data_IF_623109636860
#
_entry.id   IF_623109636860
#
_cell.length_a   1.000
_cell.length_b   1.000
_cell.length_c   1.000
_cell.angle_alpha   90.00
_cell.angle_beta   90.00
_cell.angle_gamma   90.00
#
_symmetry.space_group_name_H-M   'P 1'
#
loop_
_entity.id
_entity.type
_entity.pdbx_description
1 polymer ?
#
# COMPACT_ATOMS: atom_id res chain seq x y z
N UNK A 1 61.59 4.58 -27.52
CA UNK A 1 60.63 5.67 -26.72
C UNK A 1 59.62 4.90 -26.54
N UNK A 2 58.89 5.31 -25.24
CA UNK A 2 57.36 4.83 -25.18
C UNK A 2 56.75 5.68 -25.77
N UNK A 3 55.43 4.87 -26.07
CA UNK A 3 53.67 5.84 -25.21
C UNK A 3 52.55 4.99 -26.03
N UNK A 4 52.27 4.43 -24.57
CA UNK A 4 50.51 4.43 -24.34
C UNK A 4 49.71 3.14 -25.08
N UNK A 5 49.63 2.25 -24.41
CA UNK A 5 48.44 1.26 -24.26
C UNK A 5 47.39 2.11 -23.73
N UNK A 6 46.01 2.05 -24.30
CA UNK A 6 44.83 2.49 -24.29
C UNK A 6 44.24 1.51 -24.22
N UNK A 7 44.04 0.46 -23.66
CA UNK A 7 42.42 -0.37 -23.97
C UNK A 7 41.45 0.19 -23.36
N UNK A 8 40.59 0.61 -24.45
CA UNK A 8 39.38 1.36 -23.69
C UNK A 8 38.15 0.22 -23.32
N UNK A 9 38.41 -0.26 -22.29
CA UNK A 9 37.16 -0.87 -21.57
C UNK A 9 36.06 -0.35 -21.70
N UNK A 10 35.06 -0.44 -22.57
CA UNK A 10 33.75 0.46 -22.45
C UNK A 10 33.23 -0.86 -21.55
N UNK A 11 32.83 -0.51 -20.39
CA UNK A 11 31.99 -1.18 -19.27
C UNK A 11 30.60 -0.39 -19.69
N UNK A 12 29.98 -1.49 -20.44
CA UNK A 12 28.57 -1.24 -20.53
C UNK A 12 27.46 -1.77 -19.59
N UNK A 13 27.82 -0.81 -18.17
CA UNK A 13 26.58 -1.68 -17.10
C UNK A 13 25.34 -1.02 -17.70
N UNK A 14 24.57 -2.45 -18.10
CA UNK A 14 22.95 -2.59 -17.97
C UNK A 14 22.70 -2.43 -16.83
N UNK A 15 22.43 -1.39 -16.86
CA UNK A 15 21.43 -0.74 -14.94
C UNK A 15 19.86 -1.30 -15.42
N UNK A 16 19.97 -2.86 -14.86
CA UNK A 16 18.95 -3.51 -14.50
C UNK A 16 17.94 -2.53 -13.69
N UNK A 17 17.37 -1.41 -14.58
CA UNK A 17 16.17 -1.03 -13.69
C UNK A 17 15.65 -2.43 -13.12
N UNK A 18 15.59 -2.98 -11.63
CA UNK A 18 14.66 -3.70 -11.19
C UNK A 18 13.63 -2.45 -10.96
N UNK A 19 12.58 -2.88 -11.67
CA UNK A 19 11.46 -2.18 -11.37
C UNK A 19 10.79 -2.44 -9.76
N UNK A 20 11.51 -1.67 -9.10
CA UNK A 20 11.52 -1.61 -7.71
C UNK A 20 9.53 -1.86 -6.98
N UNK A 21 9.40 -2.98 -6.63
CA UNK A 21 8.50 -3.27 -6.10
C UNK A 21 7.88 -2.40 -5.38
N UNK A 22 6.44 -1.65 -5.46
CA UNK A 22 6.34 -0.33 -4.31
C UNK A 22 6.36 -1.55 -2.69
N UNK A 23 5.62 -2.78 -2.54
CA UNK A 23 6.31 -3.36 -1.15
C UNK A 23 7.04 -4.81 -1.62
N UNK A 24 7.49 -5.34 -0.47
CA UNK A 24 8.20 -6.56 -0.60
C UNK A 24 6.75 -7.77 -0.75
N UNK A 25 7.26 -8.75 -1.18
CA UNK A 25 6.24 -10.12 -1.18
C UNK A 25 6.28 -10.58 0.25
N UNK A 26 5.76 -10.92 0.67
CA UNK A 26 5.54 -12.29 1.76
C UNK A 26 4.35 -11.58 3.20
N UNK A 27 5.13 -11.92 4.26
CA UNK A 27 4.45 -11.96 5.60
C UNK A 27 4.55 -10.63 5.99
N UNK A 28 3.50 -9.51 6.21
CA UNK A 28 3.49 -8.46 6.96
C UNK A 28 2.36 -8.55 8.11
N UNK A 29 2.96 -7.86 9.33
CA UNK A 29 2.28 -7.40 10.45
C UNK A 29 1.42 -5.71 9.96
N UNK A 30 0.52 -6.11 10.19
CA UNK A 30 -0.59 -4.90 10.43
C UNK A 30 -0.61 -3.97 11.90
N UNK A 31 -0.78 -3.14 12.27
CA UNK A 31 -0.92 -2.66 13.57
C UNK A 31 -2.15 -1.60 12.98
N UNK A 32 -2.98 -1.39 12.97
CA UNK A 32 -4.17 -0.65 12.93
C UNK A 32 -5.11 -0.31 13.96
N UNK A 33 -5.39 1.15 13.98
CA UNK A 33 -6.32 1.93 15.15
C UNK A 33 -7.56 2.56 14.56
N UNK A 34 -8.45 2.17 15.20
CA UNK A 34 -9.82 2.96 14.40
C UNK A 34 -10.38 3.67 15.28
N UNK A 35 -10.59 5.44 14.94
CA UNK A 35 -11.38 5.90 16.27
C UNK A 35 -12.58 6.52 14.94
N UNK A 36 -13.59 7.16 15.89
CA UNK A 36 -15.16 7.98 14.96
C UNK A 36 -15.90 8.09 16.67
N UNK A 37 -17.07 9.24 16.43
CA UNK A 37 -17.48 9.98 17.13
C UNK A 37 -18.57 8.64 18.46
N UNK A 38 -19.22 7.37 17.27
CA UNK A 38 -20.20 6.69 17.76
C UNK A 38 -19.33 5.13 18.14
N UNK A 39 -18.16 5.40 18.12
CA UNK A 39 -17.51 3.95 18.34
C UNK A 39 -17.61 3.30 19.47
N UNK A 40 -18.10 2.21 19.93
CA UNK A 40 -17.44 1.61 21.46
C UNK A 40 -15.83 1.60 21.60
N UNK A 41 -15.55 1.90 22.60
CA UNK A 41 -14.20 2.25 23.38
C UNK A 41 -13.43 0.92 22.82
N UNK A 42 -14.29 -0.38 22.80
CA UNK A 42 -13.91 -1.53 23.09
C UNK A 42 -13.17 -1.95 21.14
N UNK A 43 -13.96 -1.20 20.38
CA UNK A 43 -13.18 -0.94 18.75
C UNK A 43 -12.16 0.11 18.52
N UNK A 44 -12.32 0.97 19.50
CA UNK A 44 -10.86 2.33 19.68
C UNK A 44 -9.07 1.14 19.78
N UNK A 45 -9.46 0.36 20.43
CA UNK A 45 -8.39 -0.30 20.69
C UNK A 45 -7.58 -0.70 19.66
N UNK A 46 -5.77 -0.44 20.06
CA UNK A 46 -4.97 -0.87 18.85
C UNK A 46 -5.05 -2.54 18.19
N UNK A 47 -5.57 -3.01 17.24
CA UNK A 47 -5.23 -4.41 16.83
C UNK A 47 -3.78 -4.89 15.80
N UNK A 48 -3.62 -5.94 15.80
CA UNK A 48 -2.44 -6.11 15.51
C UNK A 48 -2.30 -7.65 14.59
N UNK A 49 -2.91 -7.45 13.14
CA UNK A 49 -2.78 -8.81 12.49
C UNK A 49 -1.60 -8.79 11.17
N UNK A 50 -1.56 -10.04 10.97
CA UNK A 50 -0.98 -10.74 10.61
C UNK A 50 -1.25 -11.10 8.93
N UNK A 51 -0.76 -10.50 7.86
CA UNK A 51 -1.75 -11.09 6.12
C UNK A 51 -0.34 -11.79 5.26
N UNK A 52 -1.15 -11.62 4.31
CA UNK A 52 0.46 -12.21 3.50
C UNK A 52 0.00 -11.27 1.95
N UNK A 53 1.03 -10.75 1.44
CA UNK A 53 1.16 -10.08 0.16
C UNK A 53 1.37 -10.77 -0.68
N UNK A 54 1.20 -11.07 -2.02
CA UNK A 54 1.79 -11.83 -2.84
C UNK A 54 2.67 -10.75 -4.12
N UNK A 55 3.29 -11.62 -4.63
CA UNK A 55 4.36 -10.50 -5.77
C UNK A 55 3.14 -9.47 -6.68
N UNK A 56 2.55 -10.44 -6.73
CA UNK A 56 1.88 -9.10 -8.09
C UNK A 56 1.17 -7.98 -7.32
N UNK A 57 0.76 -8.09 -6.04
CA UNK A 57 -0.33 -7.54 -4.76
C UNK A 57 0.80 -6.30 -4.61
N UNK A 58 2.07 -6.97 -4.94
CA UNK A 58 3.17 -5.88 -4.11
C UNK A 58 3.38 -4.83 -5.01
N UNK A 59 3.71 -5.41 -6.46
CA UNK A 59 4.17 -5.18 -7.77
C UNK A 59 3.72 -3.28 -7.67
N UNK A 60 2.50 -3.13 -7.82
CA UNK A 60 1.65 -1.98 -8.35
C UNK A 60 0.36 -1.76 -7.13
N UNK A 61 0.69 -0.64 -6.28
CA UNK A 61 0.06 -1.17 -5.28
C UNK A 61 -1.44 0.51 -6.17
N UNK A 62 -1.17 0.97 -7.21
CA UNK A 62 -2.10 1.68 -7.52
C UNK A 62 -2.80 0.66 -8.46
N UNK A 63 -2.46 -0.43 -9.06
CA UNK A 63 -3.07 -1.52 -9.78
C UNK A 63 -3.76 -2.58 -8.61
N UNK A 64 -3.18 -2.93 -7.98
CA UNK A 64 -3.98 -3.66 -6.95
C UNK A 64 -5.12 -2.87 -6.15
N UNK A 65 -4.72 -1.61 -5.79
CA UNK A 65 -6.00 -0.83 -4.66
C UNK A 65 -7.08 -0.66 -6.23
N UNK A 66 -7.01 -0.46 -7.17
CA UNK A 66 -8.18 -0.39 -8.56
C UNK A 66 -8.69 -1.46 -8.55
N UNK A 67 -7.82 -2.55 -8.52
CA UNK A 67 -8.65 -4.20 -9.26
C UNK A 67 -9.44 -4.55 -7.73
N UNK A 68 -8.85 -4.61 -6.39
CA UNK A 68 -10.15 -4.90 -5.27
C UNK A 68 -11.10 -3.88 -5.10
N UNK A 69 -10.82 -2.51 -5.22
CA UNK A 69 -11.87 -1.44 -5.07
C UNK A 69 -13.11 -1.71 -6.67
N UNK A 70 -12.87 -1.85 -7.25
CA UNK A 70 -13.91 -2.51 -8.80
C UNK A 70 -14.61 -3.82 -8.51
N UNK A 71 -13.64 -4.52 -8.04
CA UNK A 71 -14.15 -5.83 -7.77
C UNK A 71 -15.06 -5.50 -6.73
N UNK A 72 -14.69 -5.05 -5.82
CA UNK A 72 -15.78 -4.59 -4.33
C UNK A 72 -16.80 -3.87 -5.10
N UNK A 73 -17.32 -3.59 -6.33
CA UNK A 73 -18.28 -2.42 -6.83
C UNK A 73 -18.35 -1.25 -6.78
N UNK A 74 -17.08 -0.51 -6.08
CA UNK A 74 -16.76 0.29 -5.80
C UNK A 74 -16.87 1.30 -7.41
N UNK A 75 -17.68 2.80 -7.22
CA UNK A 75 -17.63 3.72 -8.39
C UNK A 75 -16.62 4.96 -7.94
N UNK A 76 -16.27 5.75 -8.46
CA UNK A 76 -15.64 6.95 -8.35
C UNK A 76 -14.53 7.08 -8.26
N UNK A 77 -14.07 6.01 -8.62
CA UNK A 77 -12.07 5.21 -7.97
C UNK A 77 -11.66 6.46 -9.13
N UNK A 78 -11.13 7.17 -7.71
CA UNK A 78 -9.37 8.10 -8.55
C UNK A 78 -8.30 7.51 -6.81
N UNK A 79 -7.43 7.71 -7.91
CA UNK A 79 -6.20 7.35 -7.35
C UNK A 79 -4.84 7.77 -7.97
N UNK A 80 -4.34 8.51 -7.17
CA UNK A 80 -3.01 9.13 -8.11
C UNK A 80 -1.80 8.97 -6.47
N UNK A 81 -0.55 8.98 -7.44
CA UNK A 81 1.00 8.98 -6.75
C UNK A 81 1.42 10.08 -7.22
N UNK A 82 2.24 10.16 -5.61
CA UNK A 82 2.93 11.67 -5.38
C UNK A 82 4.24 11.56 -4.60
N UNK A 83 5.19 10.85 -5.46
CA UNK A 83 6.47 10.23 -4.31
C UNK A 83 6.10 9.26 -4.17
N UNK A 84 6.01 8.50 -2.91
CA UNK A 84 6.18 7.68 -2.07
C UNK A 84 5.02 7.79 -1.28
N UNK A 85 3.95 8.49 -1.54
CA UNK A 85 2.63 8.81 -1.25
C UNK A 85 1.30 8.35 -2.31
N UNK A 86 0.47 7.57 -2.01
CA UNK A 86 -0.70 7.07 -2.74
C UNK A 86 -1.73 8.00 -2.05
N UNK A 87 -2.32 9.14 -3.02
CA UNK A 87 -3.92 9.15 -2.44
C UNK A 87 -5.27 8.24 -3.13
N UNK A 88 -5.79 7.78 -2.59
CA UNK A 88 -7.03 7.19 -3.29
C UNK A 88 -8.38 7.30 -2.61
N UNK A 89 -9.59 7.41 -3.44
CA UNK A 89 -11.02 7.77 -3.30
C UNK A 89 -11.83 7.20 -3.96
N UNK A 90 -12.83 6.38 -3.13
CA UNK A 90 -13.78 6.02 -4.07
C UNK A 90 -15.14 5.70 -3.04
N UNK A 91 -16.38 5.74 -3.70
CA UNK A 91 -17.45 5.42 -3.04
C UNK A 91 -17.88 3.58 -3.37
N UNK A 92 -17.78 3.00 -2.47
CA UNK A 92 -18.20 1.54 -2.19
C UNK A 92 -20.13 1.45 -1.74
N UNK A 93 -20.76 -0.18 -2.11
CA UNK A 93 -21.88 0.33 -2.08
C UNK A 93 -21.99 -0.60 -0.80
N UNK A 94 -22.57 -0.33 0.45
CA UNK A 94 -22.56 -0.65 1.78
C UNK A 94 -24.10 -0.69 2.03
N UNK A 95 -24.44 -1.71 2.14
CA UNK A 95 -25.72 -2.29 2.18
C UNK A 95 -26.77 -1.41 1.38
N UNK A 96 -28.05 -0.55 1.59
CA UNK A 96 -28.58 0.31 0.99
C UNK A 96 -28.10 0.99 1.07
N UNK A 97 -26.85 1.83 1.54
CA UNK A 97 -26.49 2.93 1.16
C UNK A 97 -25.02 3.03 0.60
N UNK A 98 -24.34 3.89 -0.06
CA UNK A 98 -22.93 4.16 0.06
C UNK A 98 -22.39 4.47 1.01
N UNK A 99 -21.27 4.29 1.09
CA UNK A 99 -20.05 4.70 2.09
C UNK A 99 -19.10 5.28 0.91
N UNK A 100 -18.53 6.62 1.07
CA UNK A 100 -17.18 7.33 0.85
C UNK A 100 -15.70 6.65 1.20
N UNK A 101 -14.93 6.32 0.68
CA UNK A 101 -13.47 6.24 1.21
C UNK A 101 -12.97 7.05 0.72
N UNK A 102 -11.78 7.84 1.72
CA UNK A 102 -10.92 8.92 1.17
C UNK A 102 -9.29 8.16 1.92
N UNK A 103 -8.41 7.21 0.93
CA UNK A 103 -7.15 6.84 2.00
C UNK A 103 -6.23 7.19 1.39
N UNK A 104 -5.06 7.10 2.11
CA UNK A 104 -3.75 7.92 1.63
C UNK A 104 -2.65 7.24 2.33
N UNK A 105 -1.91 6.32 1.60
CA UNK A 105 -0.84 5.57 1.89
C UNK A 105 0.57 5.96 1.88
N UNK A 106 1.55 6.13 2.56
CA UNK A 106 2.84 6.73 2.21
C UNK A 106 4.19 5.65 2.32
N UNK A 107 4.77 5.42 1.77
CA UNK A 107 5.33 3.95 1.40
C UNK A 107 6.88 4.53 2.35
N UNK A 108 7.26 4.03 3.26
CA UNK A 108 8.73 4.15 3.79
C UNK A 108 9.70 3.76 3.29
N UNK A 109 9.43 2.25 3.31
CA UNK A 109 10.53 1.68 2.21
C UNK A 109 9.25 0.68 1.47
N UNK A 110 10.30 -0.48 1.06
CA UNK A 110 9.40 -1.55 0.87
C UNK A 110 9.25 -2.77 1.41
N UNK A 111 9.67 -2.72 2.91
CA UNK A 111 9.58 -3.56 4.28
C UNK A 111 8.62 -2.31 5.36
N UNK A 112 8.25 -1.66 5.09
CA UNK A 112 7.41 -0.69 5.87
C UNK A 112 6.34 0.80 5.15
N UNK A 113 5.62 0.88 5.43
CA UNK A 113 4.30 1.87 5.06
C UNK A 113 3.10 2.54 6.14
N UNK A 114 2.88 3.34 6.31
CA UNK A 114 1.54 4.10 6.90
C UNK A 114 0.14 4.14 5.86
N UNK A 115 -0.59 3.93 6.60
CA UNK A 115 -1.63 4.39 5.83
C UNK A 115 -3.00 5.34 6.57
N UNK A 116 -3.87 5.69 6.42
CA UNK A 116 -4.94 6.35 6.93
C UNK A 116 -5.90 6.45 5.90
N UNK A 117 -7.29 5.51 6.22
CA UNK A 117 -8.03 5.87 5.94
C UNK A 117 -9.54 6.51 6.71
N UNK A 118 -9.99 7.30 5.35
CA UNK A 118 -11.43 7.78 6.25
C UNK A 118 -12.75 7.42 5.56
N UNK A 119 -13.32 6.49 6.34
CA UNK A 119 -14.80 6.36 5.81
C UNK A 119 -16.10 7.29 6.56
N UNK A 120 -16.66 7.35 4.86
CA UNK A 120 -18.35 8.32 5.40
C UNK A 120 -19.50 7.76 4.66
N UNK A 121 -20.16 7.15 5.88
CA UNK A 121 -21.71 7.12 5.53
C UNK A 121 -22.46 7.62 5.99
N UNK A 122 -22.64 8.97 6.99
CA UNK A 122 -23.12 9.56 7.64
C UNK A 122 -22.72 9.26 8.79
N UNK A 123 -21.71 8.76 9.04
CA UNK A 123 -20.72 8.93 9.96
C UNK A 123 -19.23 8.67 9.81
N UNK A 124 -18.75 9.35 10.91
CA UNK A 124 -17.08 9.62 9.78
C UNK A 124 -16.48 8.40 10.83
N UNK A 125 -15.92 8.03 10.41
CA UNK A 125 -14.73 6.68 10.93
C UNK A 125 -13.05 6.70 10.34
N UNK A 126 -12.17 6.88 11.34
CA UNK A 126 -10.89 7.02 10.74
C UNK A 126 -10.20 5.58 11.04
N UNK A 127 -9.27 5.10 9.88
CA UNK A 127 -8.50 3.96 10.31
C UNK A 127 -7.42 4.40 10.21
N UNK A 128 -6.43 3.92 11.29
CA UNK A 128 -4.69 4.40 10.99
C UNK A 128 -4.43 2.78 11.11
N UNK A 129 -3.54 2.65 9.72
CA UNK A 129 -2.47 1.49 9.99
C UNK A 129 -1.14 1.67 9.70
N UNK A 130 -0.29 0.81 10.78
CA UNK A 130 1.12 0.91 10.10
C UNK A 130 1.83 -0.43 9.80
N UNK A 131 2.25 -0.81 8.81
CA UNK A 131 2.83 -2.21 8.09
C UNK A 131 4.31 -2.28 7.98
N UNK A 132 4.44 -3.45 8.92
CA UNK A 132 6.04 -3.87 8.90
C UNK A 132 5.92 -5.19 8.00
N UNK A 133 6.93 -5.60 7.08
CA UNK A 133 7.33 -6.74 6.54
C UNK A 133 8.28 -7.90 7.47
N UNK A 134 7.88 -8.94 8.18
CA UNK A 134 8.36 -10.16 8.70
C UNK A 134 8.80 -11.18 8.12
N UNK A 135 8.47 -11.41 7.19
CA UNK A 135 9.06 -12.41 6.82
C UNK A 135 8.71 -13.18 5.34
N UNK A 136 9.32 -13.83 4.55
CA UNK A 136 9.10 -14.78 3.86
C UNK A 136 7.71 -15.59 3.70
N UNK A 137 7.49 -16.08 4.94
CA UNK A 137 6.80 -17.61 5.60
C UNK A 137 5.04 -16.73 5.52
N UNK A 138 4.59 -17.49 4.52
CA UNK A 138 3.28 -17.08 3.95
C UNK A 138 2.49 -18.54 4.79
N UNK A 139 3.03 -18.96 6.23
CA UNK A 139 2.18 -20.09 5.95
C UNK A 139 0.99 -20.29 6.80
N UNK A 140 -0.28 -20.59 6.12
CA UNK A 140 -1.22 -21.19 6.55
C UNK A 140 -2.21 -21.70 7.65
#
# INVERSE_FOLDING_TARGET
>A
MSRHLLLASLLIAVSTSAMASDLKPGQWEIIQSMSGDQMPEQMTQETTETQCMTAEESSDMIATLREDWTSSGCEDIKIRRDGDTIDAQATCPAGARTTTFDASITMHSDEHFNSMIEMDNGQQVTIEQEGHWVGENCES
#
